data_IF_056290562078
#
_entry.id   IF_056290562078
#
_cell.length_a   1.000
_cell.length_b   1.000
_cell.length_c   1.000
_cell.angle_alpha   90.00
_cell.angle_beta   90.00
_cell.angle_gamma   90.00
#
_symmetry.space_group_name_H-M   'P 1'
#
loop_
_entity.id
_entity.type
_entity.pdbx_description
1 polymer ?
#
# COMPACT_ATOMS: atom_id res chain seq x y z
N UNK A 1 -12.10 7.17 4.94
CA UNK A 1 -13.00 6.21 4.89
C UNK A 1 -12.75 4.86 4.99
N UNK A 2 -11.27 4.41 4.52
CA UNK A 2 -11.02 3.04 5.30
C UNK A 2 -10.13 3.07 6.32
N UNK A 3 -9.99 2.20 7.34
CA UNK A 3 -8.82 2.17 8.16
C UNK A 3 -8.19 0.61 7.65
N UNK A 4 -6.75 1.00 7.58
CA UNK A 4 -5.59 -0.12 7.04
C UNK A 4 -5.74 -0.52 8.54
N UNK A 5 -5.81 -1.69 9.25
CA UNK A 5 -5.41 -2.58 9.87
C UNK A 5 -4.74 -3.63 10.15
N UNK A 6 -3.61 -4.40 11.07
CA UNK A 6 -2.75 -5.48 11.22
C UNK A 6 -1.86 -5.02 10.48
N UNK A 7 -1.70 -4.23 10.03
CA UNK A 7 -0.53 -3.95 8.90
C UNK A 7 0.36 -4.28 9.43
N UNK A 8 1.45 -5.48 8.45
CA UNK A 8 2.97 -5.90 9.15
C UNK A 8 3.85 -5.68 7.50
N UNK A 9 4.82 -4.81 8.13
CA UNK A 9 5.75 -4.75 6.63
C UNK A 9 7.06 -4.81 7.03
N UNK A 10 7.92 -6.25 5.99
CA UNK A 10 9.05 -6.89 6.42
C UNK A 10 9.95 -6.73 4.90
N UNK A 11 11.00 -7.30 5.09
CA UNK A 11 11.83 -7.66 4.42
C UNK A 11 12.42 -8.86 4.15
N UNK A 12 12.22 -9.81 2.78
CA UNK A 12 12.45 -10.98 2.81
C UNK A 12 13.26 -10.87 1.48
N UNK A 13 14.50 -11.56 1.95
CA UNK A 13 15.81 -12.00 0.21
C UNK A 13 15.27 -10.20 -0.43
N UNK A 14 15.07 -10.32 -1.68
CA UNK A 14 15.03 -8.77 -2.45
C UNK A 14 13.40 -8.48 -2.44
N UNK A 15 12.79 -8.94 -1.35
CA UNK A 15 11.09 -8.44 -1.49
C UNK A 15 10.68 -7.70 -0.63
N UNK A 16 10.17 -6.75 -0.37
CA UNK A 16 9.56 -6.02 0.86
C UNK A 16 7.94 -6.60 0.65
N UNK A 17 7.68 -7.44 2.01
CA UNK A 17 6.44 -7.99 1.70
C UNK A 17 5.61 -6.67 3.05
N UNK A 18 3.97 -6.43 2.24
CA UNK A 18 3.27 -6.13 3.63
C UNK A 18 1.90 -7.18 3.45
N UNK A 19 1.56 -7.34 4.65
CA UNK A 19 0.53 -7.71 5.16
C UNK A 19 -0.39 -6.79 5.21
N UNK A 20 -2.06 -6.82 5.64
CA UNK A 20 -3.01 -6.47 6.32
C UNK A 20 -4.22 -6.54 5.67
N UNK A 21 -5.32 -5.96 6.75
CA UNK A 21 -6.68 -5.90 6.59
C UNK A 21 -7.01 -4.42 6.42
N UNK A 22 -8.38 -4.46 5.70
CA UNK A 22 -8.92 -3.33 5.92
C UNK A 22 -10.50 -3.91 6.57
N UNK A 23 -11.16 -2.22 6.87
CA UNK A 23 -11.89 -1.69 7.90
C UNK A 23 -12.74 -0.59 7.36
N UNK A 24 -14.15 -0.43 6.76
CA UNK A 24 -14.55 0.21 6.39
C UNK A 24 -15.18 1.31 7.31
N UNK A 25 -15.69 2.28 7.31
CA UNK A 25 -15.88 3.25 8.20
C UNK A 25 -17.23 3.49 7.75
N UNK A 26 -18.18 3.06 7.40
CA UNK A 26 -19.64 2.78 6.96
C UNK A 26 -19.79 1.43 5.71
N UNK A 27 -21.12 0.87 5.70
CA UNK A 27 -21.49 -0.49 5.15
C UNK A 27 -21.41 -0.18 3.43
N UNK A 28 -21.32 1.03 3.38
CA UNK A 28 -21.61 1.77 1.90
C UNK A 28 -19.86 2.17 1.22
N UNK A 29 -18.86 1.69 2.03
CA UNK A 29 -18.01 2.03 1.70
C UNK A 29 -17.27 0.92 1.04
N UNK A 30 -16.70 0.99 -0.25
CA UNK A 30 -15.79 0.03 -0.93
C UNK A 30 -14.32 0.35 -1.19
N UNK A 31 -13.40 -0.74 -1.72
CA UNK A 31 -12.19 -0.69 -2.18
C UNK A 31 -12.01 -0.43 -3.36
N UNK A 32 -11.41 0.41 -4.13
CA UNK A 32 -10.77 0.60 -5.58
C UNK A 32 -9.55 0.08 -5.70
N UNK A 33 -8.27 0.57 -4.74
CA UNK A 33 -7.17 0.32 -5.19
C UNK A 33 -6.34 -0.04 -3.56
N UNK A 34 -5.51 -0.77 -3.24
CA UNK A 34 -5.06 -0.89 -2.49
C UNK A 34 -3.12 -1.08 -3.18
N UNK A 35 -2.23 0.17 -2.67
CA UNK A 35 -1.13 -0.05 -3.30
C UNK A 35 -0.29 0.44 -2.13
N UNK A 36 1.02 -0.11 -2.00
CA UNK A 36 2.24 -0.46 -1.30
C UNK A 36 2.88 0.90 -2.34
N UNK A 37 3.60 1.77 -1.21
CA UNK A 37 4.43 2.92 -1.93
C UNK A 37 5.77 2.95 -1.18
N UNK A 38 6.57 3.42 -1.66
CA UNK A 38 7.87 3.63 -1.48
C UNK A 38 8.56 4.86 -1.32
N UNK A 39 9.31 5.63 -1.01
CA UNK A 39 9.64 6.49 -1.01
C UNK A 39 11.27 6.78 0.36
N UNK A 40 11.93 7.91 -0.21
CA UNK A 40 13.38 7.97 0.58
C UNK A 40 13.11 8.85 1.93
N UNK A 41 12.16 9.31 2.35
CA UNK A 41 11.20 9.94 3.52
C UNK A 41 10.29 9.41 4.18
N UNK A 42 9.71 10.43 4.88
CA UNK A 42 8.91 9.94 5.70
C UNK A 42 7.55 10.02 5.09
N UNK A 43 7.37 11.42 4.33
CA UNK A 43 5.87 11.61 3.17
C UNK A 43 5.35 10.63 2.28
N UNK A 44 6.21 9.56 2.45
CA UNK A 44 5.77 8.36 1.60
C UNK A 44 4.28 8.51 1.49
N UNK A 45 3.65 8.46 0.16
CA UNK A 45 2.49 8.37 -0.57
C UNK A 45 1.92 8.44 -2.00
N UNK A 46 0.92 8.16 -2.37
CA UNK A 46 0.59 8.37 -3.84
C UNK A 46 0.71 9.46 -4.57
N UNK A 47 1.00 10.46 -4.07
CA UNK A 47 2.28 11.66 -4.48
C UNK A 47 3.28 11.86 -4.17
N UNK A 48 3.99 10.78 -3.49
CA UNK A 48 5.43 11.25 -3.47
C UNK A 48 5.79 9.99 -3.06
N UNK A 49 5.82 9.21 -4.13
CA UNK A 49 6.39 7.68 -4.45
C UNK A 49 7.31 7.53 -5.65
N UNK A 50 8.06 6.17 -5.61
CA UNK A 50 9.14 5.89 -6.52
C UNK A 50 7.68 5.83 -8.06
N UNK A 51 8.19 5.44 -8.91
CA UNK A 51 7.36 4.87 -10.39
C UNK A 51 8.42 3.38 -9.83
N UNK A 52 7.78 2.40 -9.42
CA UNK A 52 8.23 1.19 -9.29
C UNK A 52 8.31 0.03 -10.67
N UNK A 53 9.39 -0.35 -11.00
CA UNK A 53 8.83 -1.80 -11.91
C UNK A 53 8.41 -2.56 -10.96
N UNK A 54 7.20 -3.46 -11.08
CA UNK A 54 6.53 -4.48 -10.51
C UNK A 54 8.19 -5.78 -10.30
N UNK A 55 8.59 -6.20 -11.65
CA UNK A 55 9.42 -7.27 -11.11
C UNK A 55 8.93 -8.73 -11.02
N UNK A 56 9.13 -8.72 -9.96
CA UNK A 56 8.42 -10.03 -9.44
C UNK A 56 7.68 -9.96 -8.16
N UNK A 57 7.26 -8.56 -7.56
CA UNK A 57 6.44 -7.87 -7.07
C UNK A 57 4.82 -8.00 -7.31
N UNK A 58 4.04 -7.16 -6.42
CA UNK A 58 2.71 -7.12 -6.56
C UNK A 58 2.18 -5.86 -5.52
N UNK A 59 2.65 -4.59 -6.35
CA UNK A 59 2.90 -3.33 -5.49
C UNK A 59 1.47 -2.87 -5.62
N UNK A 60 0.63 -3.50 -6.41
CA UNK A 60 -1.19 -2.82 -6.67
C UNK A 60 -2.18 -3.67 -6.65
N UNK A 61 -2.82 -3.89 -6.28
CA UNK A 61 -4.50 -4.78 -6.29
C UNK A 61 -5.68 -3.50 -7.08
N UNK A 62 -5.54 -3.46 -7.95
CA UNK A 62 -7.12 -2.79 -8.60
C UNK A 62 -8.63 -3.74 -8.53
N UNK A 63 -9.39 -3.00 -7.91
CA UNK A 63 -11.04 -3.72 -7.81
C UNK A 63 -11.60 -3.02 -9.16
N UNK A 64 -12.14 -3.67 -10.28
CA UNK A 64 -12.71 -3.04 -11.49
C UNK A 64 -14.31 -4.68 -11.55
N UNK A 65 -15.50 -4.31 -10.93
CA UNK A 65 -15.54 -3.32 -10.38
C UNK A 65 -14.89 -3.40 -8.66
N UNK A 66 -15.59 -2.17 -8.09
CA UNK A 66 -15.14 -1.60 -6.67
C UNK A 66 -15.14 -3.09 -5.85
N UNK A 67 -14.00 -3.31 -4.75
CA UNK A 67 -14.58 -4.80 -3.85
C UNK A 67 -15.20 -4.20 -2.23
N UNK A 68 -16.36 -5.17 -2.18
CA UNK A 68 -16.85 -4.92 -0.62
C UNK A 68 -15.62 -4.85 0.48
N UNK A 69 -15.85 -4.29 1.52
CA UNK A 69 -14.58 -4.61 2.97
C UNK A 69 -14.85 -5.75 3.26
N UNK A 70 -14.12 -6.76 3.58
CA UNK A 70 -14.68 -7.71 4.85
C UNK A 70 -12.95 -7.64 5.70
N UNK A 71 -13.49 -7.43 6.68
CA UNK A 71 -12.47 -7.66 8.09
C UNK A 71 -11.25 -8.79 8.46
N UNK A 72 -11.96 -10.21 8.06
CA UNK A 72 -11.42 -11.03 7.91
C UNK A 72 -10.60 -11.57 6.37
N UNK A 73 -11.20 -10.46 5.85
CA UNK A 73 -9.62 -10.63 4.48
C UNK A 73 -8.28 -10.04 4.48
N UNK A 74 -7.02 -10.80 4.53
CA UNK A 74 -6.21 -10.29 4.52
C UNK A 74 -5.39 -10.53 3.53
N UNK A 75 -4.54 -9.11 2.91
CA UNK A 75 -4.08 -8.50 1.60
C UNK A 75 -2.72 -8.75 1.99
N UNK A 76 -2.32 -9.45 0.55
CA UNK A 76 -0.54 -9.16 0.60
C UNK A 76 -0.25 -8.37 -0.56
N UNK A 77 0.66 -7.33 -0.23
CA UNK A 77 1.39 -6.42 -1.40
C UNK A 77 2.77 -6.86 -1.42
N UNK A 78 3.64 -6.50 -2.60
CA UNK A 78 4.77 -7.11 -2.16
C UNK A 78 5.48 -5.66 -3.47
N UNK A 79 6.74 -5.53 -2.93
CA UNK A 79 7.77 -4.48 -4.08
C UNK A 79 9.37 -5.60 -4.28
N UNK A 80 9.25 -5.63 -4.94
CA UNK A 80 10.65 -6.37 -5.59
C UNK A 80 12.36 -5.22 -5.60
N UNK A 81 12.99 -4.98 -4.34
CA UNK A 81 13.51 -3.67 -4.80
C UNK A 81 14.93 -4.23 -5.55
N UNK A 82 14.78 -5.02 -5.67
CA UNK A 82 16.13 -5.43 -6.62
C UNK A 82 15.67 -5.18 -8.38
N UNK A 83 14.38 -4.72 -8.59
CA UNK A 83 13.65 -4.47 -10.13
C UNK A 83 13.77 -3.17 -10.61
N UNK A 84 14.03 -2.67 -9.06
CA UNK A 84 14.23 -0.68 -9.72
C UNK A 84 15.51 -0.21 -9.17
N UNK A 85 16.06 0.59 -9.72
CA UNK A 85 17.59 1.46 -9.34
C UNK A 85 16.84 2.28 -8.33
N UNK A 86 16.01 2.61 -8.27
CA UNK A 86 15.79 3.75 -6.91
C UNK A 86 16.21 3.39 -5.56
N UNK A 87 16.47 2.13 -5.73
CA UNK A 87 16.63 1.20 -3.96
C UNK A 87 18.14 0.90 -4.35
N UNK A 88 19.28 1.38 -3.59
CA UNK A 88 20.33 1.11 -2.92
C UNK A 88 20.12 0.68 -1.39
N UNK A 89 21.32 -0.54 -1.74
CA UNK A 89 21.41 -1.45 -0.74
C UNK A 89 22.08 -1.20 0.35
N UNK A 90 22.30 -0.16 0.64
CA UNK A 90 22.68 0.87 1.72
C UNK A 90 22.46 1.54 2.73
N UNK A 91 20.40 1.94 2.38
CA UNK A 91 20.08 3.11 2.49
C UNK A 91 18.53 2.73 3.57
N UNK A 92 18.20 3.22 3.74
CA UNK A 92 16.97 3.18 4.68
C UNK A 92 15.89 3.66 3.82
N UNK A 93 14.68 3.31 3.39
CA UNK A 93 13.48 3.62 2.67
C UNK A 93 12.44 3.62 3.66
N UNK A 94 11.62 4.27 3.11
CA UNK A 94 10.13 4.50 4.25
C UNK A 94 8.97 3.34 3.01
N UNK A 95 8.34 2.94 3.55
CA UNK A 95 7.40 2.02 2.87
C UNK A 95 5.69 2.41 3.79
N UNK A 96 4.99 2.70 2.80
CA UNK A 96 3.59 2.58 3.70
C UNK A 96 2.30 2.23 2.42
N UNK A 97 1.69 1.55 3.21
CA UNK A 97 0.30 1.11 2.63
C UNK A 97 -1.01 2.05 2.32
N UNK A 98 -1.03 1.99 1.28
CA UNK A 98 -2.55 3.11 0.84
C UNK A 98 -3.55 2.43 0.48
N UNK A 99 -4.96 2.86 0.93
CA UNK A 99 -6.33 1.90 0.35
C UNK A 99 -6.96 3.08 0.03
N UNK A 100 -7.52 3.29 -1.25
CA UNK A 100 -8.45 4.36 -2.10
C UNK A 100 -10.01 3.73 -2.08
N UNK A 101 -10.47 4.25 -1.72
CA UNK A 101 -12.14 4.55 -1.17
C UNK A 101 -12.66 4.80 -2.43
N UNK A 102 -14.15 3.76 -2.47
CA UNK A 102 -15.34 4.07 -3.13
C UNK A 102 -16.29 4.24 -2.53
N UNK A 103 -16.78 5.65 -2.82
CA UNK A 103 -17.73 6.04 -1.73
C UNK A 103 -18.52 7.33 -2.87
N UNK A 104 -19.95 6.89 -3.22
CA UNK A 104 -20.92 8.16 -3.51
C UNK A 104 -20.89 9.03 -2.83
N UNK A 105 -21.40 10.70 -3.76
CA UNK A 105 -22.10 11.39 -3.25
C UNK A 105 -20.75 12.44 -2.26
N UNK A 106 -19.74 11.89 -1.55
CA UNK A 106 -18.97 12.63 -1.00
C UNK A 106 -17.67 13.26 -1.73
N UNK A 107 -17.66 13.93 -2.79
CA UNK A 107 -16.60 14.87 -3.82
C UNK A 107 -15.11 13.97 -4.04
N UNK A 108 -14.11 14.52 -4.35
CA UNK A 108 -12.84 14.21 -4.38
C UNK A 108 -12.58 13.40 -3.04
N UNK A 109 -12.09 11.96 -3.16
CA UNK A 109 -11.93 10.94 -2.03
C UNK A 109 -10.25 10.76 -2.37
N UNK A 110 -9.61 11.04 -0.83
CA UNK A 110 -8.14 10.72 -0.82
C UNK A 110 -8.00 9.37 -0.57
N UNK A 111 -6.86 8.66 -0.52
CA UNK A 111 -6.26 7.37 -0.26
C UNK A 111 -6.12 7.79 1.43
N UNK A 112 -6.79 6.66 1.52
CA UNK A 112 -6.22 6.32 3.47
C UNK A 112 -5.25 5.69 3.66
N UNK A 113 -4.15 5.48 5.00
CA UNK A 113 -2.88 5.34 4.92
C UNK A 113 -3.09 4.51 6.00
N UNK A 114 -1.67 3.52 5.98
CA UNK A 114 -1.76 2.85 7.22
C UNK A 114 -0.05 3.87 8.48
N UNK A 115 0.14 3.84 8.86
CA UNK A 115 1.76 4.18 9.64
C UNK A 115 2.85 3.57 8.65
N UNK A 116 3.85 4.41 7.98
CA UNK A 116 5.04 3.92 7.25
C UNK A 116 6.03 2.95 8.32
N UNK A 117 6.72 2.33 7.43
CA UNK A 117 7.25 1.40 8.04
C UNK A 117 9.08 1.95 7.60
N UNK A 118 10.03 2.42 8.70
CA UNK A 118 11.41 2.44 8.13
C UNK A 118 12.16 0.99 7.55
N UNK A 119 12.60 0.45 6.59
CA UNK A 119 13.33 -0.84 6.22
C UNK A 119 14.77 -0.24 5.62
N UNK A 120 15.36 -1.10 6.02
CA UNK A 120 17.13 -1.05 5.38
C UNK A 120 16.74 -1.75 4.34
N UNK A 121 17.57 -1.35 2.53
CA UNK A 121 17.44 -2.44 1.98
C UNK A 121 18.85 -2.55 1.45
#
# INVERSE_FOLDING_TARGET
YISVKNVSITKSGNKVIATFNLEAGQSTVKVEEITMYAFTDIHVGKYISFNLDEGDGEPSISFSPSAEINTATQYTLSIDVSADSDFDVSRNYYFRVGAMADQHGVGTIRTNYAPYVKIAI
#
